data_IF_796895192005
#
_entry.id   IF_796895192005
#
_cell.length_a   1.000
_cell.length_b   1.000
_cell.length_c   1.000
_cell.angle_alpha   90.00
_cell.angle_beta   90.00
_cell.angle_gamma   90.00
#
_symmetry.space_group_name_H-M   'P 1'
#
loop_
_entity.id
_entity.type
_entity.pdbx_description
1 polymer ?
#
# COMPACT_ATOMS: atom_id res chain seq x y z
N UNK A 1 -9.23 37.34 -14.36
CA UNK A 1 -10.24 37.35 -13.48
C UNK A 1 -9.19 36.99 -12.61
N UNK A 2 -8.46 37.78 -11.21
CA UNK A 2 -7.90 37.03 -9.92
C UNK A 2 -9.23 36.71 -8.69
N UNK A 3 -9.30 35.25 -9.26
CA UNK A 3 -10.29 34.72 -8.29
C UNK A 3 -9.73 34.64 -6.56
N UNK A 4 -9.70 35.31 -5.81
CA UNK A 4 -9.39 35.26 -4.39
C UNK A 4 -9.64 34.11 -3.53
N UNK A 5 -8.65 33.66 -3.59
CA UNK A 5 -8.06 31.99 -2.72
C UNK A 5 -9.30 32.18 -1.53
N UNK A 6 -9.95 30.90 -1.75
CA UNK A 6 -10.80 30.80 -0.12
C UNK A 6 -9.65 30.72 0.62
N UNK A 7 -9.93 31.11 1.88
CA UNK A 7 -9.42 31.22 3.24
C UNK A 7 -9.35 29.63 3.72
N UNK A 8 -8.07 29.53 4.45
CA UNK A 8 -7.86 28.24 4.53
C UNK A 8 -8.86 27.65 5.82
N UNK A 9 -9.90 28.18 6.57
CA UNK A 9 -10.95 27.90 7.52
C UNK A 9 -12.28 27.67 6.67
N UNK A 10 -12.58 28.24 5.40
CA UNK A 10 -13.66 27.83 4.32
C UNK A 10 -13.11 26.64 3.45
N UNK A 11 -12.07 26.36 3.33
CA UNK A 11 -11.68 25.16 2.91
C UNK A 11 -11.82 24.10 3.86
N UNK A 12 -11.57 23.86 5.28
CA UNK A 12 -11.68 23.32 6.47
C UNK A 12 -13.41 22.77 6.06
N UNK A 13 -14.09 24.06 6.32
CA UNK A 13 -15.41 24.11 6.83
C UNK A 13 -16.38 23.19 5.50
N UNK A 14 -15.55 23.30 4.22
CA UNK A 14 -15.84 22.27 2.96
C UNK A 14 -15.43 20.62 2.95
N UNK A 15 -14.46 20.83 3.62
CA UNK A 15 -13.74 19.61 3.81
C UNK A 15 -14.76 18.63 5.01
N UNK A 16 -15.35 19.09 5.79
CA UNK A 16 -15.97 18.99 7.31
C UNK A 16 -17.34 18.17 6.33
N UNK A 17 -17.70 19.15 5.70
CA UNK A 17 -19.20 19.08 5.30
C UNK A 17 -19.19 17.67 3.69
N UNK A 18 -18.25 17.77 3.60
CA UNK A 18 -17.66 16.33 2.57
C UNK A 18 -17.61 15.46 2.97
N UNK A 19 -16.94 15.11 4.08
CA UNK A 19 -16.62 13.94 4.85
C UNK A 19 -17.70 13.76 5.76
N UNK A 20 -19.08 14.33 6.29
CA UNK A 20 -20.34 14.19 6.92
C UNK A 20 -21.02 13.60 5.88
N UNK A 21 -21.11 14.44 4.45
CA UNK A 21 -22.02 13.60 3.43
C UNK A 21 -21.37 12.49 2.79
N UNK A 22 -20.15 12.20 2.88
CA UNK A 22 -19.52 10.78 2.19
C UNK A 22 -19.94 10.13 3.51
N UNK A 23 -19.63 10.24 4.42
CA UNK A 23 -20.25 9.10 5.93
C UNK A 23 -21.87 8.85 5.94
N UNK A 24 -22.83 10.00 5.52
CA UNK A 24 -24.42 9.74 5.60
C UNK A 24 -24.65 8.96 4.27
N UNK A 25 -23.81 9.18 3.41
CA UNK A 25 -24.35 8.18 1.89
C UNK A 25 -23.12 6.39 1.87
N UNK A 26 -22.52 6.79 2.72
CA UNK A 26 -21.72 5.55 2.77
C UNK A 26 -20.32 5.49 1.55
N UNK A 27 -19.95 6.67 1.37
CA UNK A 27 -19.14 6.84 0.02
C UNK A 27 -18.09 7.55 0.74
N UNK A 28 -17.09 7.17 -0.32
CA UNK A 28 -15.64 7.68 0.17
C UNK A 28 -15.48 9.33 -0.38
N UNK A 29 -15.19 10.05 0.54
CA UNK A 29 -14.97 11.31 0.22
C UNK A 29 -13.82 11.77 -0.85
N UNK A 30 -13.89 12.42 -2.09
CA UNK A 30 -12.71 12.38 -2.73
C UNK A 30 -12.79 14.04 -2.77
N UNK A 31 -11.15 14.31 -2.77
CA UNK A 31 -10.32 15.62 -3.32
C UNK A 31 -11.40 16.50 -4.68
N UNK A 32 -11.94 15.54 -5.47
CA UNK A 32 -12.85 16.11 -6.20
C UNK A 32 -13.83 16.28 -5.80
N UNK A 33 -14.64 16.11 -4.94
CA UNK A 33 -15.89 16.59 -3.99
C UNK A 33 -15.67 18.04 -3.81
N UNK A 34 -14.46 18.07 -3.14
CA UNK A 34 -14.42 19.28 -2.52
C UNK A 34 -13.96 20.42 -3.50
N UNK A 35 -13.33 20.02 -4.86
CA UNK A 35 -12.84 20.93 -5.58
C UNK A 35 -14.35 21.48 -6.17
N UNK A 36 -15.61 20.27 -6.84
CA UNK A 36 -16.28 21.38 -7.29
C UNK A 36 -17.35 22.13 -6.25
N UNK A 37 -17.58 21.34 -5.14
CA UNK A 37 -17.81 22.28 -3.88
C UNK A 37 -17.30 23.57 -3.99
N UNK A 38 -16.45 24.11 -3.70
CA UNK A 38 -15.77 25.29 -3.64
C UNK A 38 -15.41 25.70 -4.93
N UNK A 39 -15.63 25.18 -5.70
CA UNK A 39 -15.42 25.92 -7.48
C UNK A 39 -13.93 25.89 -8.48
N UNK A 40 -12.97 25.26 -7.43
CA UNK A 40 -11.55 25.99 -7.32
C UNK A 40 -11.44 24.72 -8.66
N UNK A 41 -10.19 25.16 -9.64
CA UNK A 41 -9.32 24.34 -10.34
C UNK A 41 -8.40 22.89 -9.53
N UNK A 42 -8.33 21.80 -10.36
CA UNK A 42 -7.77 21.05 -9.32
C UNK A 42 -5.74 21.11 -9.27
N UNK A 43 -5.69 21.86 -10.16
CA UNK A 43 -3.82 22.46 -10.13
C UNK A 43 -4.01 23.41 -9.21
N UNK A 44 -4.70 24.55 -9.03
CA UNK A 44 -4.94 25.53 -7.75
C UNK A 44 -5.37 24.45 -6.57
N UNK A 45 -5.97 23.70 -6.09
CA UNK A 45 -6.20 22.95 -4.97
C UNK A 45 -4.76 22.65 -4.55
N UNK A 46 -4.19 21.46 -5.33
CA UNK A 46 -2.57 20.54 -5.14
C UNK A 46 -1.61 21.92 -5.16
N UNK A 47 -1.58 23.06 -5.08
CA UNK A 47 -0.36 23.71 -5.50
C UNK A 47 -0.88 24.68 -4.19
N UNK A 48 -1.82 24.82 -3.15
CA UNK A 48 -1.97 26.04 -2.34
C UNK A 48 -2.73 24.92 -0.75
N UNK A 49 -3.25 23.84 -1.43
CA UNK A 49 -3.57 23.41 0.03
C UNK A 49 -3.44 21.41 -0.32
N UNK A 50 -2.14 21.40 -0.59
CA UNK A 50 -1.74 20.16 -0.68
C UNK A 50 -1.59 19.73 0.85
N UNK A 51 -0.86 20.53 2.08
CA UNK A 51 -1.04 20.13 3.12
C UNK A 51 -2.00 19.58 4.07
N UNK A 52 -3.51 20.39 3.57
CA UNK A 52 -4.37 19.77 3.83
C UNK A 52 -5.35 18.38 3.33
N UNK A 53 -4.82 17.92 2.18
CA UNK A 53 -4.94 16.78 1.64
C UNK A 53 -4.00 15.96 2.69
N UNK A 54 -2.92 16.04 2.52
CA UNK A 54 -2.03 15.09 3.43
C UNK A 54 -2.35 14.75 4.45
N UNK A 55 -2.76 16.00 5.84
CA UNK A 55 -3.90 16.00 7.02
C UNK A 55 -4.76 15.52 6.59
N UNK A 56 -6.20 15.29 6.08
CA UNK A 56 -7.41 14.91 6.40
C UNK A 56 -7.37 13.55 5.52
N UNK A 57 -6.94 13.28 4.43
CA UNK A 57 -7.28 12.05 3.66
C UNK A 57 -6.16 11.00 4.08
N UNK A 58 -5.04 11.20 4.39
CA UNK A 58 -3.99 10.18 4.82
C UNK A 58 -4.29 9.33 6.29
N UNK A 59 -5.01 9.86 6.87
CA UNK A 59 -5.42 9.33 8.28
C UNK A 59 -7.40 8.36 8.19
N UNK A 60 -7.66 8.78 7.13
CA UNK A 60 -9.12 7.99 6.02
C UNK A 60 -8.57 6.77 5.05
N UNK A 61 -7.45 6.25 5.70
CA UNK A 61 -7.20 5.03 4.55
C UNK A 61 -7.46 3.97 5.18
N UNK A 62 -8.24 3.44 5.82
CA UNK A 62 -8.45 1.69 5.70
C UNK A 62 -8.60 1.18 4.28
N UNK A 63 -7.02 0.43 4.24
CA UNK A 63 -6.81 -0.09 2.85
C UNK A 63 -7.87 -1.05 2.24
N UNK A 64 -9.10 -0.27 1.08
CA UNK A 64 -9.57 -0.61 0.59
C UNK A 64 -10.14 0.53 -0.53
N UNK A 65 -10.29 -0.27 -1.73
CA UNK A 65 -10.72 0.86 -3.14
C UNK A 65 -10.06 1.96 -3.82
N UNK A 66 -9.52 2.01 -5.19
CA UNK A 66 -9.24 3.00 -5.97
C UNK A 66 -10.51 2.94 -6.78
N UNK A 67 -11.42 4.35 -6.53
CA UNK A 67 -12.30 4.36 -7.18
C UNK A 67 -11.94 5.72 -8.13
N UNK A 68 -11.85 5.69 -9.38
CA UNK A 68 -11.89 6.48 -10.98
C UNK A 68 -12.04 8.16 -10.54
N UNK A 69 -10.35 8.94 -10.98
CA UNK A 69 -10.51 10.05 -11.45
C UNK A 69 -9.39 10.14 -12.18
N UNK A 70 -9.15 9.09 -13.68
CA UNK A 70 -8.34 9.01 -14.88
C UNK A 70 -9.05 8.24 -16.22
N UNK A 71 -9.48 9.14 -16.45
CA UNK A 71 -9.80 8.88 -18.07
C UNK A 71 -8.50 9.00 -19.11
N UNK A 72 -7.75 8.09 -18.95
CA UNK A 72 -7.04 8.27 -19.72
C UNK A 72 -5.98 6.52 -20.16
N UNK A 73 -6.23 5.94 -21.40
CA UNK A 73 -6.35 4.47 -21.82
C UNK A 73 -7.09 3.56 -21.23
N UNK A 74 -8.02 2.74 -22.01
CA UNK A 74 -8.96 1.99 -22.29
C UNK A 74 -7.01 0.82 -22.73
N UNK A 75 -6.56 0.39 -21.37
CA UNK A 75 -6.17 -0.95 -21.74
C UNK A 75 -7.13 -1.72 -21.11
N UNK A 76 -7.37 -2.92 -22.12
CA UNK A 76 -8.64 -3.87 -21.34
C UNK A 76 -8.17 -4.26 -19.72
N UNK A 77 -9.60 -4.26 -18.99
CA UNK A 77 -9.39 -4.40 -18.04
C UNK A 77 -8.86 -5.91 -17.33
N UNK A 78 -8.78 -6.58 -18.64
CA UNK A 78 -8.04 -8.29 -18.15
C UNK A 78 -6.60 -8.17 -18.14
N UNK A 79 -5.93 -7.05 -18.48
CA UNK A 79 -4.49 -6.55 -18.30
C UNK A 79 -4.16 -5.85 -16.89
N UNK A 80 -5.32 -5.68 -16.17
CA UNK A 80 -4.99 -5.42 -14.88
C UNK A 80 -5.79 -6.45 -13.93
N UNK A 81 -6.34 -7.20 -14.40
CA UNK A 81 -7.05 -8.46 -13.31
C UNK A 81 -5.81 -9.47 -13.57
N UNK A 82 -4.94 -9.64 -15.05
CA UNK A 82 -3.98 -10.18 -14.95
C UNK A 82 -2.69 -9.82 -13.71
N UNK A 83 -2.37 -8.52 -13.78
CA UNK A 83 -1.13 -7.91 -13.28
C UNK A 83 -1.99 -7.91 -11.60
N UNK A 84 -3.26 -7.85 -11.03
CA UNK A 84 -3.13 -8.25 -9.92
C UNK A 84 -3.37 -9.65 -9.67
N UNK A 85 -3.72 -10.64 -10.45
CA UNK A 85 -3.26 -12.20 -10.27
C UNK A 85 -1.92 -12.13 -10.02
N UNK A 86 -0.91 -12.23 -11.09
CA UNK A 86 0.31 -12.17 -10.91
C UNK A 86 0.81 -11.53 -9.48
N UNK A 87 0.25 -10.52 -9.03
CA UNK A 87 0.73 -9.95 -7.98
C UNK A 87 0.42 -10.25 -6.22
N UNK A 88 -1.07 -11.31 -6.59
CA UNK A 88 -1.08 -12.13 -5.50
C UNK A 88 -0.34 -13.35 -5.88
N UNK A 89 -0.17 -13.67 -6.59
CA UNK A 89 1.28 -14.96 -6.62
C UNK A 89 2.39 -14.61 -6.03
N UNK A 90 2.79 -13.45 -6.19
CA UNK A 90 4.16 -13.28 -6.06
C UNK A 90 4.11 -12.82 -4.27
N UNK A 91 3.11 -12.20 -3.63
CA UNK A 91 2.98 -12.64 -2.49
C UNK A 91 2.71 -13.10 -1.67
N UNK A 92 2.36 -14.38 -2.30
CA UNK A 92 2.07 -15.73 -1.73
C UNK A 92 3.19 -16.77 -1.80
N UNK A 93 4.07 -16.72 -2.93
CA UNK A 93 5.45 -17.24 -3.28
C UNK A 93 6.15 -16.31 -2.03
N UNK A 94 6.94 -15.25 -1.86
CA UNK A 94 7.10 -14.46 -1.13
C UNK A 94 7.26 -14.95 0.39
N UNK A 95 5.79 -15.00 0.78
CA UNK A 95 5.17 -15.53 1.94
C UNK A 95 5.69 -16.52 2.22
N UNK A 96 5.68 -18.03 1.19
CA UNK A 96 6.36 -19.04 1.32
C UNK A 96 7.79 -19.27 1.73
N UNK A 97 8.54 -17.94 0.85
CA UNK A 97 10.10 -18.42 0.96
C UNK A 97 10.18 -17.61 2.49
N UNK A 98 9.45 -16.24 3.05
CA UNK A 98 10.06 -16.04 3.96
C UNK A 98 9.55 -17.40 5.42
N UNK A 99 8.62 -17.53 5.26
CA UNK A 99 8.51 -18.68 6.18
C UNK A 99 9.63 -19.64 6.23
N UNK A 100 10.18 -20.22 5.13
CA UNK A 100 11.45 -21.01 5.17
C UNK A 100 12.53 -20.49 5.54
N UNK A 101 12.66 -19.24 5.61
CA UNK A 101 14.01 -18.65 5.87
C UNK A 101 13.66 -18.35 7.57
N UNK A 102 12.55 -18.10 8.17
CA UNK A 102 11.90 -18.03 9.54
C UNK A 102 12.28 -19.35 10.56
N UNK A 103 12.12 -20.63 9.50
CA UNK A 103 12.30 -21.91 9.83
C UNK A 103 14.05 -21.82 9.44
N UNK A 104 14.80 -21.81 8.92
CA UNK A 104 16.37 -22.12 8.65
C UNK A 104 17.14 -20.98 9.67
N UNK A 105 16.61 -19.88 9.97
CA UNK A 105 16.96 -19.28 11.10
C UNK A 105 17.09 -19.90 12.39
N UNK A 106 15.59 -20.04 12.80
CA UNK A 106 15.48 -20.94 14.08
C UNK A 106 16.23 -22.09 14.19
N UNK A 107 16.25 -22.85 12.92
CA UNK A 107 17.00 -24.10 13.60
C UNK A 107 18.65 -24.30 13.39
N UNK A 108 19.12 -23.08 13.00
CA UNK A 108 20.34 -22.74 12.73
C UNK A 108 20.72 -21.93 13.94
N UNK A 109 19.81 -21.08 14.66
CA UNK A 109 19.93 -20.35 16.38
C UNK A 109 19.64 -21.79 17.14
N UNK A 110 19.18 -22.77 17.49
CA UNK A 110 19.19 -24.26 18.17
C UNK A 110 20.79 -24.86 17.80
N UNK A 111 20.98 -25.21 16.39
CA UNK A 111 22.60 -25.50 16.24
C UNK A 111 23.77 -25.19 16.85
N UNK A 112 23.58 -23.81 15.96
CA UNK A 112 24.78 -22.90 17.23
C UNK A 112 24.56 -22.94 18.55
N UNK A 113 23.28 -22.78 19.54
CA UNK A 113 23.69 -22.70 20.90
C UNK A 113 23.92 -24.17 21.48
N UNK A 114 23.77 -25.58 20.51
CA UNK A 114 23.97 -26.79 21.07
C UNK A 114 25.63 -26.62 20.44
N UNK A 115 26.50 -26.14 19.55
CA UNK A 115 27.54 -26.33 19.23
C UNK A 115 28.14 -25.43 20.30
N UNK A 116 27.85 -24.48 21.01
CA UNK A 116 28.35 -23.71 21.90
C UNK A 116 28.30 -24.29 23.64
N UNK A 117 27.18 -24.78 23.69
CA UNK A 117 27.16 -25.76 24.92
C UNK A 117 27.85 -26.93 24.52
N UNK A 118 29.06 -27.53 23.74
CA UNK A 118 29.24 -29.22 23.38
C UNK A 118 28.64 -29.84 23.36
N UNK A 119 27.17 -29.26 23.23
CA UNK A 119 26.27 -30.53 22.54
C UNK A 119 26.35 -31.32 21.04
N UNK A 120 26.44 -32.68 20.92
CA UNK A 120 26.58 -33.28 19.99
C UNK A 120 25.47 -32.71 18.96
N UNK A 121 25.94 -31.59 17.92
CA UNK A 121 24.70 -31.74 16.85
C UNK A 121 24.64 -32.42 15.73
N UNK A 122 22.91 -33.01 16.31
CA UNK A 122 22.96 -33.91 14.63
C UNK A 122 22.27 -32.72 13.50
N UNK A 123 22.89 -32.58 12.41
CA UNK A 123 22.72 -31.58 11.71
C UNK A 123 21.45 -32.47 10.94
N UNK A 124 20.15 -31.35 10.53
CA UNK A 124 18.72 -32.39 9.95
C UNK A 124 19.33 -32.03 8.85
N UNK A 125 19.51 -33.18 7.67
CA UNK A 125 20.33 -33.61 6.55
C UNK A 125 19.29 -32.51 5.37
N UNK A 126 18.79 -32.23 5.61
CA UNK A 126 17.24 -31.15 4.75
C UNK A 126 18.24 -29.84 3.89
N UNK A 127 19.02 -29.75 4.34
CA UNK A 127 19.67 -28.51 3.99
C UNK A 127 20.76 -28.79 2.78
N UNK A 128 21.69 -29.32 3.41
CA UNK A 128 22.70 -29.48 2.50
C UNK A 128 22.66 -30.26 0.38
N UNK A 129 21.35 -30.53 0.59
CA UNK A 129 21.39 -31.12 -1.05
C UNK A 129 20.75 -30.55 -2.28
N UNK A 130 21.15 -29.21 -1.79
CA UNK A 130 20.71 -28.42 -3.21
C UNK A 130 21.31 -27.23 -3.63
N UNK A 131 23.07 -26.95 -3.62
CA UNK A 131 23.51 -26.68 -3.77
C UNK A 131 24.68 -27.31 -4.47
N UNK A 132 25.01 -28.02 -5.35
CA UNK A 132 25.95 -28.36 -6.28
C UNK A 132 25.83 -27.42 -7.58
N UNK A 133 27.18 -26.71 -7.38
CA UNK A 133 27.36 -25.76 -8.99
C UNK A 133 27.27 -27.25 -10.43
N UNK A 134 26.69 -26.67 -10.97
CA UNK A 134 26.58 -27.53 -12.61
C UNK A 134 28.54 -27.57 -12.80
N UNK A 135 28.85 -28.71 -12.56
CA UNK A 135 30.36 -29.76 -13.11
C UNK A 135 30.51 -28.94 -14.75
N UNK A 136 31.73 -28.04 -14.72
CA UNK A 136 32.03 -27.96 -16.45
C UNK A 136 32.60 -29.20 -17.09
#
# INVERSE_FOLDING_TARGET
MKRALPDADTVKAAIDTVLEEAATRGHRPTVTAIERRLGIPHATFHRHYADLIDTYFRPHVPATTPTTAQAQSSEPDERREANLARLRKEKTELRRTLTLYEEAIRQLAIENEALRTGATVIPLQGWHRRTSPPSS
#
